data_IF_930441524927
#
_entry.id   IF_930441524927
#
_cell.length_a   1.000
_cell.length_b   1.000
_cell.length_c   1.000
_cell.angle_alpha   90.00
_cell.angle_beta   90.00
_cell.angle_gamma   90.00
#
_symmetry.space_group_name_H-M   'P 1'
#
loop_
_entity.id
_entity.type
_entity.pdbx_description
1 polymer ?
#
# COMPACT_ATOMS: atom_id res chain seq x y z
N UNK A 1 5.35 2.04 -7.58
CA UNK A 1 5.60 0.81 -8.11
C UNK A 1 5.10 -0.08 -6.84
N UNK A 2 4.33 -0.71 -8.08
CA UNK A 2 3.29 -2.04 -7.32
C UNK A 2 4.15 -3.30 -7.33
N UNK A 3 3.92 -4.53 -6.57
CA UNK A 3 3.98 -5.53 -6.20
C UNK A 3 3.12 -6.62 -6.21
N UNK A 4 3.25 -7.75 -6.68
CA UNK A 4 1.92 -8.66 -6.92
C UNK A 4 2.38 -9.93 -6.07
N UNK A 5 1.56 -10.73 -5.19
CA UNK A 5 1.96 -12.19 -5.17
C UNK A 5 3.21 -12.31 -4.61
N UNK A 6 4.06 -11.44 -3.36
CA UNK A 6 4.94 -11.90 -2.72
C UNK A 6 4.91 -12.68 -1.72
N UNK A 7 5.97 -13.30 -1.54
CA UNK A 7 5.55 -13.69 -0.22
C UNK A 7 6.37 -12.42 1.07
N UNK A 8 5.56 -11.84 1.61
CA UNK A 8 5.58 -11.15 2.82
C UNK A 8 6.33 -11.33 3.95
N UNK A 9 6.12 -12.21 4.13
CA UNK A 9 6.92 -12.97 5.52
C UNK A 9 8.15 -13.26 5.30
N UNK A 10 8.80 -13.71 3.91
CA UNK A 10 9.94 -13.96 2.92
C UNK A 10 10.75 -15.16 3.99
N UNK A 11 9.91 -15.78 4.37
CA UNK A 11 10.26 -16.90 4.92
C UNK A 11 10.62 -18.27 4.06
N UNK A 12 10.33 -18.28 2.80
CA UNK A 12 9.82 -19.11 1.98
C UNK A 12 8.58 -19.84 2.05
N UNK A 13 7.61 -20.19 2.90
CA UNK A 13 7.06 -20.84 3.47
C UNK A 13 5.47 -20.22 2.53
N UNK A 14 5.03 -19.18 1.73
CA UNK A 14 4.19 -18.71 1.27
C UNK A 14 2.94 -18.79 1.71
N UNK A 15 2.64 -18.46 2.75
CA UNK A 15 1.82 -18.52 3.73
C UNK A 15 1.20 -17.39 4.16
N UNK A 16 2.15 -15.89 3.90
CA UNK A 16 1.45 -14.96 3.82
C UNK A 16 1.87 -14.03 2.23
N UNK A 17 1.28 -14.50 1.26
CA UNK A 17 1.15 -13.77 0.20
C UNK A 17 0.19 -12.04 -0.34
N UNK A 18 1.17 -11.44 -0.55
CA UNK A 18 0.47 -10.12 -0.03
C UNK A 18 1.08 -9.19 -1.77
N UNK A 19 -0.01 -8.49 -2.60
CA UNK A 19 -0.29 -7.53 -3.53
C UNK A 19 0.15 -6.04 -2.72
N UNK A 20 0.71 -4.66 -3.49
CA UNK A 20 0.70 -3.95 -3.07
C UNK A 20 1.68 -2.82 -3.40
N UNK A 21 1.53 -1.96 -2.87
CA UNK A 21 2.36 -0.57 -2.99
C UNK A 21 3.61 -0.45 -2.49
N UNK A 22 4.48 -0.64 -3.33
CA UNK A 22 5.77 -0.23 -2.49
C UNK A 22 6.27 0.84 -2.32
N UNK A 23 6.31 1.97 -3.24
CA UNK A 23 6.90 3.15 -3.16
C UNK A 23 5.68 4.24 -4.04
N UNK A 24 5.54 5.37 -3.46
CA UNK A 24 4.80 6.53 -4.09
C UNK A 24 5.37 7.63 -4.26
N UNK A 25 5.68 7.99 -5.34
CA UNK A 25 6.56 9.74 -5.20
C UNK A 25 5.79 10.43 -6.06
N UNK A 26 5.38 11.59 -5.53
CA UNK A 26 5.04 12.86 -6.39
C UNK A 26 5.59 14.21 -6.38
N UNK A 27 5.75 14.26 -7.65
CA UNK A 27 6.90 15.83 -7.77
C UNK A 27 6.40 16.77 -7.04
N UNK A 28 7.06 17.49 -6.20
CA UNK A 28 6.61 18.79 -5.25
C UNK A 28 5.57 19.45 -5.52
N UNK A 29 5.93 19.91 -6.33
CA UNK A 29 5.01 20.96 -7.50
C UNK A 29 3.44 20.49 -7.96
N UNK A 30 3.86 19.28 -8.14
CA UNK A 30 2.31 18.34 -8.75
C UNK A 30 1.63 17.56 -7.05
N UNK A 31 2.01 17.98 -6.11
CA UNK A 31 1.08 17.25 -5.09
C UNK A 31 -0.25 17.98 -4.74
N UNK A 32 -1.01 17.53 -4.39
CA UNK A 32 -2.53 17.84 -3.97
C UNK A 32 -3.13 17.91 -5.26
N UNK A 33 -2.78 17.36 -6.09
CA UNK A 33 -3.57 17.37 -7.46
C UNK A 33 -4.43 15.93 -8.26
N UNK A 34 -4.57 15.26 -6.72
CA UNK A 34 -4.69 13.68 -7.49
C UNK A 34 -4.18 12.60 -7.79
N UNK A 35 -2.86 13.06 -8.24
CA UNK A 35 -2.04 11.80 -8.66
C UNK A 35 -1.65 10.73 -8.02
N UNK A 36 -1.50 10.85 -6.77
CA UNK A 36 -1.69 9.86 -5.25
C UNK A 36 -3.17 8.83 -5.14
N UNK A 37 -4.14 9.96 -5.13
CA UNK A 37 -5.20 9.09 -4.80
C UNK A 37 -5.48 8.36 -6.88
N UNK A 38 -5.26 8.49 -7.63
CA UNK A 38 -5.06 8.11 -9.14
C UNK A 38 -4.18 6.66 -9.04
N UNK A 39 -2.95 7.15 -8.59
CA UNK A 39 -2.14 5.92 -8.64
C UNK A 39 -2.54 4.60 -7.86
N UNK A 40 -2.66 5.10 -6.90
CA UNK A 40 -3.16 3.86 -5.92
C UNK A 40 -4.57 2.96 -6.17
N UNK A 41 -5.54 3.98 -7.12
CA UNK A 41 -6.92 3.12 -7.66
C UNK A 41 -6.11 2.59 -8.88
N UNK A 42 -5.20 3.00 -9.45
CA UNK A 42 -4.71 2.31 -10.45
C UNK A 42 -3.91 0.89 -10.03
N UNK A 43 -3.42 0.69 -8.96
CA UNK A 43 -2.51 0.22 -8.56
C UNK A 43 -4.08 -1.46 -7.98
N UNK A 44 -4.85 -0.50 -7.00
CA UNK A 44 -5.92 -1.58 -6.56
C UNK A 44 -6.62 -1.99 -8.04
N UNK A 45 -6.52 -1.82 -8.72
CA UNK A 45 -7.34 -1.97 -9.91
C UNK A 45 -6.99 -2.99 -10.71
N UNK A 46 -5.40 -2.84 -10.60
CA UNK A 46 -4.62 -4.38 -10.75
C UNK A 46 -4.40 -5.45 -10.26
N UNK A 47 -4.54 -5.56 -8.99
CA UNK A 47 -4.73 -6.54 -8.00
C UNK A 47 -5.78 -6.97 -7.93
N UNK A 48 -6.76 -6.15 -8.19
CA UNK A 48 -8.42 -6.80 -8.29
C UNK A 48 -8.34 -7.95 -9.82
N UNK A 49 -7.89 -7.21 -10.99
CA UNK A 49 -8.00 -8.06 -11.81
C UNK A 49 -7.42 -9.25 -11.95
N UNK A 50 -6.02 -9.65 -10.98
CA UNK A 50 -5.19 -10.67 -10.48
C UNK A 50 -6.45 -11.56 -9.45
N UNK A 51 -7.51 -11.28 -8.95
CA UNK A 51 -7.96 -12.12 -7.91
C UNK A 51 -7.71 -11.58 -6.75
N UNK A 52 -6.95 -10.71 -6.54
CA UNK A 52 -6.43 -10.17 -4.88
C UNK A 52 -7.72 -9.30 -4.21
N UNK A 53 -7.63 -9.57 -3.08
CA UNK A 53 -8.86 -8.98 -2.00
C UNK A 53 -8.35 -7.70 -1.65
N UNK A 54 -7.02 -7.56 -1.21
CA UNK A 54 -6.47 -6.26 -0.35
C UNK A 54 -4.92 -5.64 -1.55
N UNK A 55 -5.08 -4.20 -0.98
CA UNK A 55 -3.99 -3.73 -1.27
C UNK A 55 -2.67 -3.64 0.02
N UNK A 56 -1.77 -3.79 0.05
CA UNK A 56 -0.69 -3.92 1.30
C UNK A 56 -0.26 -2.29 1.12
N UNK A 57 0.31 -1.38 2.05
CA UNK A 57 1.17 -0.66 2.05
C UNK A 57 2.06 -0.49 3.37
N UNK A 58 3.16 -0.23 2.99
CA UNK A 58 4.07 0.05 4.43
C UNK A 58 4.60 1.59 3.86
N UNK A 59 4.67 2.50 5.43
CA UNK A 59 5.10 3.73 5.75
C UNK A 59 5.76 4.00 7.06
N UNK A 60 7.23 4.87 7.22
CA UNK A 60 7.20 5.05 8.51
C UNK A 60 6.70 5.92 9.27
N UNK A 61 6.67 5.40 10.63
CA UNK A 61 5.63 6.53 11.18
C UNK A 61 6.38 7.78 11.56
N UNK A 62 5.13 8.83 11.79
CA UNK A 62 5.85 10.39 11.83
C UNK A 62 5.13 11.39 11.62
N UNK A 63 5.37 12.69 11.95
CA UNK A 63 5.10 13.78 11.39
C UNK A 63 4.44 13.71 9.79
N UNK A 64 5.27 13.68 9.48
CA UNK A 64 5.94 13.84 7.74
C UNK A 64 5.52 12.66 7.32
N UNK A 65 4.92 11.68 8.13
CA UNK A 65 4.59 10.39 7.13
C UNK A 65 3.47 10.43 6.45
N UNK A 66 3.09 9.84 5.31
CA UNK A 66 2.06 9.43 4.78
C UNK A 66 1.10 9.27 5.15
N UNK A 67 0.77 8.88 6.22
CA UNK A 67 -0.31 8.19 6.92
C UNK A 67 -1.60 8.60 6.82
N UNK A 68 -1.85 10.15 7.24
CA UNK A 68 -2.88 10.43 6.83
C UNK A 68 -3.22 10.24 5.48
N UNK A 69 -2.64 9.86 4.57
CA UNK A 69 -3.05 10.25 2.73
C UNK A 69 -3.38 8.78 3.15
N UNK A 70 -2.83 7.69 3.46
CA UNK A 70 -3.27 6.40 3.17
C UNK A 70 -4.81 6.05 4.08
N UNK A 71 -4.70 6.65 5.25
CA UNK A 71 -6.22 6.87 6.13
C UNK A 71 -7.19 7.65 5.39
N UNK A 72 -6.75 8.54 4.78
CA UNK A 72 -7.95 9.49 3.76
C UNK A 72 -7.91 8.33 2.64
N UNK A 73 -7.72 7.46 2.02
CA UNK A 73 -8.08 6.82 1.05
C UNK A 73 -8.93 5.44 1.74
N UNK A 74 -8.87 4.93 2.97
CA UNK A 74 -9.58 3.90 3.47
C UNK A 74 -8.52 2.93 3.88
N UNK A 75 -7.60 3.19 3.83
CA UNK A 75 -6.59 2.26 4.26
C UNK A 75 -6.82 2.21 6.00
N UNK A 76 -7.01 0.37 6.52
CA UNK A 76 -6.89 0.72 7.78
C UNK A 76 -5.24 0.13 8.25
N UNK A 77 -4.51 0.56 9.17
CA UNK A 77 -3.40 -0.13 10.18
C UNK A 77 -3.84 -1.46 10.42
N UNK A 78 -2.90 -2.49 10.59
CA UNK A 78 -3.04 -3.72 10.38
C UNK A 78 -2.53 -4.22 12.07
N UNK A 79 -2.18 -2.60 12.40
CA UNK A 79 -1.08 -3.71 13.82
C UNK A 79 0.02 -3.95 13.71
N UNK A 80 0.58 -4.45 12.69
CA UNK A 80 1.98 -5.21 12.00
C UNK A 80 2.77 -4.36 11.69
N UNK A 81 4.23 -4.37 11.77
CA UNK A 81 5.21 -3.73 10.82
C UNK A 81 6.26 -4.21 10.61
N UNK A 82 6.29 -3.91 9.14
CA UNK A 82 7.62 -4.61 8.48
C UNK A 82 8.73 -3.58 8.56
N UNK A 83 9.85 -4.09 9.33
CA UNK A 83 11.04 -3.27 9.68
C UNK A 83 10.19 -2.28 10.71
N UNK A 84 10.99 -1.00 10.49
CA UNK A 84 10.55 0.31 10.97
C UNK A 84 8.97 1.08 10.47
N UNK A 85 8.54 0.49 9.22
CA UNK A 85 7.01 0.45 8.71
C UNK A 85 6.47 0.30 9.43
N UNK A 86 5.38 0.66 9.51
CA UNK A 86 3.64 0.48 9.82
C UNK A 86 2.93 -0.57 8.56
N UNK A 87 2.60 -1.21 8.77
CA UNK A 87 1.46 -1.85 7.54
C UNK A 87 0.18 -1.35 7.54
N UNK A 88 -0.36 -1.13 6.39
CA UNK A 88 -1.82 -1.11 6.43
C UNK A 88 -2.37 -1.70 4.89
N UNK A 89 -3.49 -1.61 4.94
CA UNK A 89 -4.10 -2.57 3.94
C UNK A 89 -5.71 -2.05 3.57
N UNK A 90 -5.76 -1.94 2.13
CA UNK A 90 -7.14 -1.42 1.51
C UNK A 90 -7.77 -2.53 1.07
N UNK A 91 -8.97 -2.78 1.43
CA UNK A 91 -9.90 -3.38 0.64
C UNK A 91 -10.61 -3.63 -0.19
N UNK A 92 -10.20 -4.31 -1.20
CA UNK A 92 -10.64 -4.35 -2.70
C UNK A 92 -12.35 -5.08 -2.98
N UNK A 93 -13.44 -4.75 -2.75
CA UNK A 93 -14.41 -4.92 -2.86
C UNK A 93 -14.42 -4.51 -4.33
#
# INVERSE_FOLDING_TARGET
MAFFGIDFAGDGTNTDIRSGLWRLNIAAGQQRRGYGPFAVRAVAAGIRRRGGTRLTACRHPGRESPEGFYLGLGFWPTGEMNGDQRVGELELT
#
